data_IF_057513810006
#
_entry.id   IF_057513810006
#
_cell.length_a   1.000
_cell.length_b   1.000
_cell.length_c   1.000
_cell.angle_alpha   90.00
_cell.angle_beta   90.00
_cell.angle_gamma   90.00
#
_symmetry.space_group_name_H-M   'P 1'
#
loop_
_entity.id
_entity.type
_entity.pdbx_description
1 polymer ?
#
# COMPACT_ATOMS: atom_id res chain seq x y z
N UNK A 1 -1.50 -16.78 39.88
CA UNK A 1 -1.24 -15.50 40.85
C UNK A 1 0.35 -14.61 40.61
N UNK A 2 0.02 -13.97 39.78
CA UNK A 2 1.16 -12.82 39.46
C UNK A 2 1.02 -11.54 39.76
N UNK A 3 2.16 -11.73 40.84
CA UNK A 3 2.33 -10.39 42.03
C UNK A 3 2.83 -9.24 41.00
N UNK A 4 1.68 -8.40 40.72
CA UNK A 4 2.06 -7.02 40.16
C UNK A 4 2.81 -5.83 40.80
N UNK A 5 4.03 -6.02 40.76
CA UNK A 5 5.73 -5.29 41.58
C UNK A 5 4.88 -3.89 41.26
N UNK A 6 3.87 -3.17 42.26
CA UNK A 6 3.76 -1.60 41.57
C UNK A 6 5.30 -1.04 41.46
N UNK A 7 5.64 -0.33 40.67
CA UNK A 7 6.80 0.52 41.13
C UNK A 7 6.40 1.72 41.99
N UNK A 8 6.56 1.99 42.89
CA UNK A 8 6.27 3.24 44.13
C UNK A 8 7.57 3.94 43.53
N UNK A 9 7.24 4.65 42.97
CA UNK A 9 7.94 6.11 42.86
C UNK A 9 7.46 6.95 44.02
N UNK A 10 8.89 6.88 45.13
CA UNK A 10 9.04 7.28 46.54
C UNK A 10 9.17 8.35 46.18
N UNK A 11 8.30 9.10 46.60
CA UNK A 11 8.44 10.63 46.47
C UNK A 11 9.07 11.18 47.46
N UNK A 12 10.25 11.57 47.51
CA UNK A 12 10.92 12.29 49.13
C UNK A 12 10.83 13.19 48.66
N UNK A 13 10.39 13.62 49.92
CA UNK A 13 9.89 15.24 50.32
C UNK A 13 11.54 16.11 51.48
N UNK A 14 12.40 16.38 50.88
CA UNK A 14 12.92 17.05 51.67
C UNK A 14 12.68 18.52 51.73
N UNK A 15 13.06 19.32 53.25
CA UNK A 15 11.84 20.44 53.06
C UNK A 15 11.75 21.79 52.07
N UNK A 16 12.60 21.89 51.58
CA UNK A 16 12.64 22.74 49.90
C UNK A 16 13.36 22.11 48.62
N UNK A 17 13.04 21.03 48.82
CA UNK A 17 13.12 19.82 47.32
C UNK A 17 11.88 19.02 46.99
N UNK A 18 11.49 18.93 45.56
CA UNK A 18 10.34 18.15 45.22
C UNK A 18 10.89 17.25 44.08
N UNK A 19 11.22 16.03 44.09
CA UNK A 19 11.94 15.34 42.43
C UNK A 19 10.48 14.93 42.43
N UNK A 20 10.80 15.00 40.48
CA UNK A 20 9.68 14.62 39.78
C UNK A 20 10.20 14.34 38.46
N UNK A 21 10.34 13.11 38.26
CA UNK A 21 11.06 11.99 36.97
C UNK A 21 12.54 11.91 37.38
N UNK A 22 13.09 11.98 38.73
CA UNK A 22 14.31 11.74 39.08
C UNK A 22 14.96 13.13 38.67
N UNK A 23 14.56 14.47 38.55
CA UNK A 23 14.89 15.56 38.72
C UNK A 23 14.67 16.62 39.91
N UNK A 24 15.32 17.26 40.64
CA UNK A 24 15.27 18.02 41.78
C UNK A 24 14.51 19.41 41.18
N UNK A 25 13.46 19.51 42.11
CA UNK A 25 12.83 20.75 41.84
C UNK A 25 12.76 21.61 43.21
N UNK A 26 13.20 23.10 43.35
CA UNK A 26 13.66 23.70 43.95
C UNK A 26 11.62 24.00 44.63
N UNK A 27 11.09 23.79 46.14
CA UNK A 27 9.94 23.92 46.41
C UNK A 27 10.15 25.78 46.64
N UNK A 28 8.89 26.10 45.93
CA UNK A 28 8.76 27.80 45.64
C UNK A 28 7.84 28.23 46.79
N UNK A 29 8.42 29.24 47.81
CA UNK A 29 7.97 29.55 48.99
C UNK A 29 6.74 30.67 48.17
N UNK A 30 5.17 30.13 48.78
CA UNK A 30 4.10 31.31 48.30
C UNK A 30 2.63 30.06 48.44
N UNK A 31 1.75 31.39 48.61
CA UNK A 31 0.67 30.70 48.66
C UNK A 31 -0.17 29.66 47.73
N UNK A 32 -0.84 29.12 47.65
CA UNK A 32 -1.82 27.87 46.39
C UNK A 32 -2.58 29.40 46.59
N UNK A 33 -3.26 29.94 45.53
CA UNK A 33 -4.21 30.55 45.38
C UNK A 33 -5.76 29.43 45.50
N UNK A 34 -6.95 29.79 46.31
CA UNK A 34 -8.04 28.62 46.14
C UNK A 34 -8.52 28.40 43.98
N UNK A 35 -8.50 29.58 44.00
CA UNK A 35 -8.71 29.50 41.60
C UNK A 35 -8.09 28.57 41.55
N UNK A 36 -6.48 28.07 41.72
CA UNK A 36 -5.62 26.97 41.20
C UNK A 36 -6.48 25.91 41.80
N UNK A 37 -6.41 25.86 42.63
CA UNK A 37 -6.72 24.41 43.52
C UNK A 37 -8.10 24.00 43.23
N UNK A 38 -9.17 24.74 43.09
CA UNK A 38 -10.21 24.45 42.32
C UNK A 38 -10.14 23.94 40.76
N UNK A 39 -9.55 24.67 40.33
CA UNK A 39 -9.26 24.39 38.77
C UNK A 39 -8.27 23.06 38.41
N UNK A 40 -7.15 22.55 39.31
CA UNK A 40 -6.60 21.36 39.30
C UNK A 40 -7.54 20.58 39.45
N UNK A 41 -8.50 20.32 40.80
CA UNK A 41 -9.69 19.20 40.72
C UNK A 41 -10.47 19.57 39.58
N UNK A 42 -11.12 20.20 39.08
CA UNK A 42 -12.25 20.43 38.06
C UNK A 42 -11.43 19.63 36.98
N UNK A 43 -10.31 19.37 36.82
CA UNK A 43 -9.20 18.81 35.55
C UNK A 43 -8.63 17.36 36.18
N UNK A 44 -8.98 16.98 37.38
CA UNK A 44 -8.60 15.72 37.94
C UNK A 44 -6.89 15.59 38.07
N UNK A 45 -6.66 16.78 38.85
CA UNK A 45 -5.21 16.47 39.57
C UNK A 45 -5.44 17.27 40.93
N UNK A 46 -4.03 17.20 41.81
CA UNK A 46 -4.04 18.22 42.63
C UNK A 46 -2.72 18.74 42.89
N UNK A 47 -2.79 20.00 43.56
CA UNK A 47 -1.64 20.94 43.60
C UNK A 47 -1.14 20.58 44.72
N UNK A 48 0.53 19.85 44.38
CA UNK A 48 1.44 19.44 45.78
C UNK A 48 2.45 20.59 45.95
N UNK A 49 2.88 21.02 45.21
CA UNK A 49 3.79 22.46 45.53
C UNK A 49 3.98 23.29 44.31
N UNK A 50 3.83 24.60 44.69
CA UNK A 50 4.89 25.65 43.94
C UNK A 50 6.42 24.94 43.75
N UNK A 51 7.02 25.38 42.58
CA UNK A 51 8.18 25.02 42.25
C UNK A 51 8.76 26.08 41.34
N UNK A 52 10.01 25.59 42.01
CA UNK A 52 11.44 26.49 40.43
C UNK A 52 10.77 27.77 40.93
N UNK A 53 9.74 28.28 40.33
CA UNK A 53 9.33 29.73 40.69
C UNK A 53 7.95 30.50 40.82
N UNK A 54 7.58 31.54 40.48
CA UNK A 54 6.16 31.96 41.06
C UNK A 54 5.02 31.38 39.52
N UNK A 55 5.57 30.91 38.31
CA UNK A 55 4.72 30.26 37.14
C UNK A 55 4.63 28.81 37.03
N UNK A 56 5.51 28.09 38.01
CA UNK A 56 5.14 26.85 38.10
C UNK A 56 4.39 26.11 39.05
N UNK A 57 3.71 24.70 38.79
CA UNK A 57 3.19 23.94 39.88
C UNK A 57 3.86 22.68 39.69
N UNK A 58 3.84 21.83 41.25
CA UNK A 58 3.75 20.50 40.93
C UNK A 58 2.23 20.03 41.06
N UNK A 59 1.86 18.97 39.66
CA UNK A 59 0.41 18.70 39.97
C UNK A 59 0.49 17.05 39.92
N UNK A 60 -0.18 16.42 41.23
CA UNK A 60 -0.84 14.86 41.15
C UNK A 60 -1.40 14.68 40.58
N UNK A 61 -1.53 13.87 39.80
CA UNK A 61 -2.75 13.15 38.78
C UNK A 61 -3.48 12.24 39.73
N UNK A 62 -4.87 12.75 39.62
CA UNK A 62 -6.06 11.88 40.52
C UNK A 62 -5.71 10.19 40.03
N UNK A 63 -5.41 9.70 38.61
CA UNK A 63 -5.88 8.54 38.29
C UNK A 63 -4.71 7.58 38.38
N UNK A 64 -3.40 8.10 38.57
CA UNK A 64 -2.17 7.26 38.59
C UNK A 64 -1.05 7.82 39.44
N UNK A 65 -1.39 8.66 40.41
CA UNK A 65 -0.71 9.63 41.30
C UNK A 65 0.54 10.37 40.86
N UNK A 66 0.96 10.06 39.48
CA UNK A 66 2.34 10.73 38.87
C UNK A 66 2.42 12.11 39.25
N UNK A 67 3.59 12.56 39.15
CA UNK A 67 3.46 14.34 39.61
C UNK A 67 4.33 14.52 38.30
N UNK A 68 4.33 15.70 38.00
CA UNK A 68 4.23 16.66 36.75
C UNK A 68 4.35 18.15 37.20
N UNK A 69 5.34 18.76 36.14
CA UNK A 69 5.80 20.25 36.08
C UNK A 69 4.36 20.72 35.37
N UNK A 70 4.06 21.65 35.81
CA UNK A 70 2.99 22.14 34.91
C UNK A 70 2.59 24.17 35.24
N UNK A 71 3.01 24.88 33.73
CA UNK A 71 2.78 26.18 34.39
C UNK A 71 1.37 26.63 34.77
N UNK A 72 1.00 27.54 35.76
CA UNK A 72 -0.47 27.93 36.26
C UNK A 72 -1.04 28.47 34.59
N UNK A 73 -0.59 28.74 33.70
CA UNK A 73 -1.01 29.95 32.54
C UNK A 73 -1.82 28.17 31.75
N UNK A 74 -0.63 27.34 31.83
CA UNK A 74 -1.45 25.76 31.13
C UNK A 74 -2.45 25.04 32.09
N UNK A 75 -2.26 25.49 33.70
CA UNK A 75 -3.65 24.78 34.36
C UNK A 75 -4.94 25.63 33.90
N UNK A 76 -4.79 27.17 33.97
CA UNK A 76 -6.33 28.10 33.90
C UNK A 76 -6.27 27.85 32.46
N UNK A 77 -5.97 27.75 31.64
CA UNK A 77 -6.46 27.86 30.15
C UNK A 77 -6.59 26.43 29.35
N UNK A 78 -5.82 25.80 29.49
CA UNK A 78 -5.69 24.08 28.65
C UNK A 78 -6.26 23.55 30.06
N UNK A 79 -6.36 21.92 29.37
CA UNK A 79 -6.31 20.89 30.07
C UNK A 79 -5.25 20.31 29.92
N UNK A 80 -4.33 20.23 31.76
CA UNK A 80 -2.91 19.43 31.30
C UNK A 80 -3.43 18.29 31.01
N UNK A 81 -2.05 17.25 30.83
CA UNK A 81 -2.17 15.85 30.16
C UNK A 81 -1.22 15.24 31.13
N UNK A 82 -2.07 14.30 31.56
CA UNK A 82 -1.06 13.25 32.65
C UNK A 82 -0.13 12.16 31.51
N UNK A 83 1.31 12.63 31.58
CA UNK A 83 2.48 11.72 30.50
C UNK A 83 2.19 10.34 31.03
N UNK A 84 2.09 9.68 32.21
CA UNK A 84 1.55 8.53 32.69
C UNK A 84 0.45 7.64 32.36
N UNK A 85 -0.44 8.75 32.25
CA UNK A 85 -0.90 8.27 32.35
C UNK A 85 -1.57 7.82 30.42
N UNK A 86 -0.77 8.64 29.94
CA UNK A 86 -0.55 8.93 28.16
C UNK A 86 -0.47 7.66 28.07
N UNK A 87 1.10 7.34 28.38
CA UNK A 87 1.88 5.98 28.14
C UNK A 87 1.16 4.77 28.45
N UNK A 88 0.26 4.78 29.53
CA UNK A 88 -0.04 3.33 29.95
C UNK A 88 -1.60 3.36 28.91
N UNK A 89 -1.59 4.28 28.41
CA UNK A 89 -3.15 3.83 27.79
C UNK A 89 -2.24 3.85 26.34
N UNK A 90 -1.43 4.35 25.88
CA UNK A 90 -0.65 3.49 24.82
C UNK A 90 -0.07 2.38 24.97
N UNK A 91 0.96 1.59 26.12
CA UNK A 91 0.58 -0.14 26.28
C UNK A 91 -0.52 -0.89 26.60
N UNK A 92 -1.39 -0.11 27.17
CA UNK A 92 -2.70 -1.20 27.03
C UNK A 92 -3.41 -1.37 25.38
N UNK A 93 -3.56 -0.21 24.74
CA UNK A 93 -3.82 -0.37 23.26
C UNK A 93 -2.92 -1.28 22.76
N UNK A 94 -1.66 -1.28 22.98
CA UNK A 94 -0.28 -2.01 21.86
C UNK A 94 -0.44 -3.62 22.72
N UNK A 95 -1.08 -3.67 24.13
CA UNK A 95 -1.20 -5.43 24.45
C UNK A 95 -2.86 -5.94 23.93
N UNK A 96 -3.43 -5.06 23.61
CA UNK A 96 -4.84 -4.98 22.90
C UNK A 96 -4.62 -5.49 21.73
N UNK A 97 -3.71 -4.94 20.99
CA UNK A 97 -3.19 -5.40 19.56
C UNK A 97 -2.48 -6.42 19.53
N UNK A 98 -2.05 -7.03 20.49
CA UNK A 98 -0.56 -8.03 20.32
C UNK A 98 0.47 -7.61 20.58
N UNK A 99 0.71 -6.41 20.89
CA UNK A 99 1.76 -5.81 20.88
C UNK A 99 2.35 -5.72 22.24
N UNK A 100 3.95 -5.15 22.30
CA UNK A 100 4.35 -4.75 23.24
C UNK A 100 4.81 -3.07 22.95
N UNK A 101 4.38 -2.43 23.67
CA UNK A 101 4.95 -1.06 23.15
C UNK A 101 6.34 -0.63 23.85
N UNK A 102 7.09 -0.40 23.31
CA UNK A 102 8.93 -0.42 23.90
C UNK A 102 8.62 1.59 23.77
N UNK A 103 8.74 2.05 22.81
CA UNK A 103 8.59 3.82 23.35
C UNK A 103 8.31 4.95 22.00
N UNK A 104 7.64 5.60 22.90
CA UNK A 104 7.35 6.84 21.65
C UNK A 104 8.31 7.46 20.41
N UNK A 105 8.38 7.89 19.07
CA UNK A 105 9.36 8.06 18.54
C UNK A 105 9.65 9.59 19.04
N UNK A 106 11.22 9.58 19.35
CA UNK A 106 11.81 10.81 19.66
C UNK A 106 11.21 12.38 18.71
N UNK A 107 11.31 11.24 17.29
CA UNK A 107 11.36 12.16 16.15
C UNK A 107 10.07 12.57 15.50
N UNK A 108 8.78 11.54 15.94
CA UNK A 108 7.41 12.29 15.53
C UNK A 108 6.38 11.49 16.72
N UNK A 109 5.61 12.89 16.96
CA UNK A 109 5.00 12.79 18.09
C UNK A 109 3.78 11.73 18.08
N UNK A 110 3.55 11.09 16.69
CA UNK A 110 2.41 11.04 16.86
C UNK A 110 2.96 8.66 16.26
N UNK A 111 4.04 8.39 16.70
CA UNK A 111 4.65 7.25 16.12
C UNK A 111 5.00 6.79 17.87
N UNK A 112 4.72 5.31 17.55
CA UNK A 112 5.62 4.59 18.36
C UNK A 112 6.09 3.08 17.78
N UNK A 113 7.45 2.82 18.81
CA UNK A 113 7.96 1.58 18.27
C UNK A 113 7.68 0.21 19.23
N UNK A 114 6.97 -0.79 18.70
CA UNK A 114 6.26 -1.80 19.18
C UNK A 114 7.37 -3.38 18.92
N UNK A 115 7.19 -4.12 19.95
CA UNK A 115 7.53 -5.27 19.30
C UNK A 115 6.82 -6.44 19.18
N UNK A 116 6.54 -6.95 18.05
CA UNK A 116 5.33 -8.06 17.94
C UNK A 116 5.70 -9.10 17.72
N UNK A 117 4.87 -10.18 18.32
CA UNK A 117 4.82 -11.70 18.42
C UNK A 117 5.96 -12.14 17.36
N UNK A 118 5.93 -11.79 16.25
CA UNK A 118 7.44 -12.85 15.89
C UNK A 118 8.67 -11.86 15.63
N UNK A 119 8.77 -11.45 16.65
CA UNK A 119 10.15 -11.04 17.54
C UNK A 119 10.87 -9.79 16.56
N UNK A 120 10.29 -9.01 15.81
CA UNK A 120 10.83 -7.56 14.91
C UNK A 120 10.07 -6.44 15.88
N UNK A 121 10.35 -5.46 16.06
CA UNK A 121 10.47 -4.11 16.05
C UNK A 121 9.43 -3.46 15.14
N UNK A 122 8.44 -2.70 15.20
CA UNK A 122 7.77 -2.05 14.06
C UNK A 122 7.43 -0.83 14.36
N UNK A 123 7.48 0.23 13.44
CA UNK A 123 7.19 1.32 13.74
C UNK A 123 5.74 2.39 13.32
N UNK A 124 4.55 2.44 14.38
CA UNK A 124 3.58 2.40 13.85
C UNK A 124 2.70 3.92 14.58
N UNK A 125 1.81 4.17 14.06
CA UNK A 125 0.86 5.23 14.33
C UNK A 125 0.25 4.88 15.53
N UNK A 126 -0.14 5.53 16.58
CA UNK A 126 -1.06 5.55 17.56
C UNK A 126 -2.15 5.16 17.61
N UNK A 127 -2.92 5.99 16.44
CA UNK A 127 -4.06 5.70 16.22
C UNK A 127 -4.54 4.65 14.97
N UNK A 128 -3.60 3.94 14.86
CA UNK A 128 -3.36 2.65 14.13
C UNK A 128 -3.17 1.79 15.11
N UNK A 129 -2.86 1.51 16.20
CA UNK A 129 -2.70 0.45 16.76
C UNK A 129 -3.90 0.43 17.93
N UNK A 130 -4.99 1.55 18.09
CA UNK A 130 -6.01 1.63 18.42
C UNK A 130 -7.38 0.92 17.53
N UNK A 131 -6.94 1.17 15.96
CA UNK A 131 -7.91 0.74 15.26
C UNK A 131 -7.60 -0.82 15.21
N UNK A 132 -6.06 -1.49 15.84
CA UNK A 132 -5.87 -2.81 15.66
C UNK A 132 -6.15 -3.54 17.06
N UNK A 133 -6.36 -2.37 17.96
CA UNK A 133 -6.78 -3.26 19.15
C UNK A 133 -8.32 -3.23 19.07
N UNK A 134 -8.99 -2.63 18.47
CA UNK A 134 -10.43 -2.11 18.16
C UNK A 134 -11.06 -3.10 17.22
N UNK A 135 -10.10 -4.10 16.67
CA UNK A 135 -10.19 -5.23 15.77
C UNK A 135 -10.84 -4.29 14.29
N UNK A 136 -10.65 -3.24 14.19
CA UNK A 136 -11.05 -2.53 12.67
C UNK A 136 -9.70 -2.97 11.88
N UNK A 137 -9.04 -3.02 11.67
CA UNK A 137 -7.85 -3.30 11.14
C UNK A 137 -7.03 -4.53 11.67
N UNK A 138 -6.16 -6.11 11.00
CA UNK A 138 -5.62 -6.20 10.92
C UNK A 138 -3.95 -5.87 11.37
N UNK A 139 -3.03 -6.52 12.06
CA UNK A 139 -1.91 -6.11 12.18
C UNK A 139 -1.06 -7.05 11.19
N UNK A 140 0.14 -6.44 10.51
CA UNK A 140 0.77 -7.42 9.49
C UNK A 140 2.42 -6.08 9.90
N UNK A 141 3.13 -7.16 10.18
CA UNK A 141 4.89 -6.94 9.89
C UNK A 141 5.49 -7.27 9.06
N UNK A 142 5.83 -5.73 8.32
CA UNK A 142 6.38 -6.28 7.02
C UNK A 142 7.82 -6.88 6.82
N UNK A 143 9.03 -6.83 8.06
CA UNK A 143 9.56 -7.69 7.60
C UNK A 143 9.44 -9.68 7.69
N UNK A 144 8.13 -9.85 7.77
CA UNK A 144 7.58 -10.99 7.91
C UNK A 144 7.01 -10.91 6.51
N UNK A 145 6.51 -9.72 6.01
CA UNK A 145 5.83 -9.93 4.76
C UNK A 145 6.43 -10.24 3.72
N UNK A 146 7.66 -9.10 3.63
CA UNK A 146 8.85 -9.34 2.74
C UNK A 146 9.54 -10.83 2.63
N UNK A 147 9.37 -10.82 4.02
CA UNK A 147 10.03 -12.62 3.71
C UNK A 147 9.72 -13.51 3.12
N UNK A 148 7.84 -13.93 3.51
CA UNK A 148 6.64 -14.29 2.95
C UNK A 148 6.92 -14.10 1.27
N UNK A 149 7.10 -12.73 0.79
CA UNK A 149 7.07 -12.81 -0.56
C UNK A 149 8.19 -13.20 -1.81
N UNK A 150 9.28 -13.43 -0.40
CA UNK A 150 10.33 -13.46 -0.97
C UNK A 150 10.88 -15.10 -1.32
N UNK A 151 9.71 -16.23 -0.05
CA UNK A 151 9.75 -17.36 0.23
C UNK A 151 8.70 -17.95 -1.18
N UNK A 152 7.22 -17.25 -1.19
CA UNK A 152 6.29 -17.43 -2.37
C UNK A 152 7.27 -17.38 -3.80
N UNK A 153 8.27 -16.56 -4.11
CA UNK A 153 9.22 -16.78 -5.30
C UNK A 153 10.45 -17.63 -5.49
N UNK A 154 10.42 -18.22 -4.48
CA UNK A 154 11.23 -18.99 -4.30
C UNK A 154 10.67 -20.57 -4.96
N UNK A 155 9.49 -20.55 -3.86
CA UNK A 155 8.61 -22.10 -4.02
C UNK A 155 8.47 -22.24 -5.75
N UNK A 156 8.40 -20.88 -6.53
CA UNK A 156 8.64 -21.30 -8.02
C UNK A 156 9.00 -21.04 -8.65
N UNK A 157 10.36 -21.07 -8.90
CA UNK A 157 11.63 -21.33 -8.62
C UNK A 157 12.43 -19.64 -9.56
N UNK A 158 11.57 -18.48 -8.70
CA UNK A 158 12.08 -16.80 -9.32
C UNK A 158 12.20 -16.77 -7.53
N UNK A 159 13.41 -15.58 -7.96
CA UNK A 159 14.42 -14.97 -7.10
C UNK A 159 13.46 -13.55 -6.71
N UNK A 160 12.95 -12.96 -5.93
CA UNK A 160 12.60 -11.77 -5.52
C UNK A 160 13.67 -10.81 -5.88
N UNK A 161 13.81 -9.55 -6.78
CA UNK A 161 15.06 -8.76 -6.50
C UNK A 161 14.65 -7.50 -6.32
N UNK A 162 13.28 -6.88 -6.84
CA UNK A 162 12.94 -5.36 -5.95
C UNK A 162 11.63 -4.90 -5.90
N UNK A 163 11.65 -4.08 -5.15
CA UNK A 163 9.94 -3.53 -5.40
C UNK A 163 9.79 -2.80 -7.42
N UNK A 164 9.11 -2.45 -7.44
CA UNK A 164 8.39 -1.77 -8.68
C UNK A 164 9.49 -0.39 -8.73
N UNK A 165 9.87 -0.63 -9.87
CA UNK A 165 10.64 0.94 -10.45
C UNK A 165 9.53 2.29 -10.82
N UNK A 166 8.31 1.65 -10.85
CA UNK A 166 7.03 2.56 -11.32
C UNK A 166 6.62 2.68 -9.92
N UNK A 167 6.92 2.65 -9.29
CA UNK A 167 6.42 2.69 -7.99
C UNK A 167 5.00 1.99 -7.52
N UNK A 168 4.95 1.03 -8.43
CA UNK A 168 3.22 0.74 -8.35
C UNK A 168 3.83 -0.72 -7.14
N UNK A 169 3.08 -0.58 -5.33
CA UNK A 169 3.01 -1.75 -5.09
C UNK A 169 2.72 -3.04 -5.40
N UNK A 170 1.37 -3.13 -6.21
CA UNK A 170 1.50 -4.53 -5.97
C UNK A 170 2.09 -4.93 -7.81
N UNK A 171 3.22 -4.50 -7.75
CA UNK A 171 3.95 -4.97 -8.75
C UNK A 171 5.69 -5.01 -8.31
N UNK A 172 6.41 -6.10 -8.45
CA UNK A 172 7.68 -6.32 -8.22
C UNK A 172 8.72 -6.99 -9.57
N UNK A 173 10.10 -7.13 -8.93
CA UNK A 173 10.94 -7.23 -10.07
C UNK A 173 11.41 -8.54 -9.50
N UNK A 174 10.97 -9.87 -10.62
CA UNK A 174 11.86 -10.90 -10.22
C UNK A 174 12.38 -11.34 -11.37
N UNK A 175 13.19 -12.45 -11.03
CA UNK A 175 14.28 -12.93 -11.78
C UNK A 175 14.10 -14.25 -11.69
N UNK A 176 13.99 -15.44 -12.75
CA UNK A 176 13.69 -16.46 -13.15
C UNK A 176 15.05 -17.12 -13.16
N UNK A 177 14.73 -17.98 -12.23
CA UNK A 177 15.97 -18.92 -11.56
C UNK A 177 16.95 -20.02 -12.76
N UNK A 178 15.57 -20.30 -13.61
CA UNK A 178 16.53 -21.27 -14.66
C UNK A 178 16.82 -20.65 -15.85
N UNK A 179 16.81 -19.35 -16.20
CA UNK A 179 17.57 -18.55 -17.32
C UNK A 179 18.08 -17.10 -16.87
N UNK A 180 17.74 -16.82 -15.87
CA UNK A 180 18.13 -15.10 -15.53
C UNK A 180 17.35 -14.12 -15.93
N UNK A 181 16.34 -14.41 -16.47
CA UNK A 181 15.37 -13.61 -16.95
C UNK A 181 14.94 -12.93 -16.29
N UNK A 182 14.75 -11.20 -15.80
CA UNK A 182 13.93 -10.40 -15.29
C UNK A 182 12.67 -9.96 -15.80
N UNK A 183 11.93 -9.86 -14.98
CA UNK A 183 10.54 -9.74 -15.56
C UNK A 183 9.65 -8.94 -14.22
N UNK A 184 8.76 -8.08 -14.86
CA UNK A 184 7.89 -7.16 -13.60
C UNK A 184 6.49 -8.19 -14.00
N UNK A 185 6.73 -8.78 -12.60
CA UNK A 185 4.96 -9.31 -11.96
C UNK A 185 4.49 -9.12 -10.88
N UNK A 186 2.73 -9.21 -11.31
CA UNK A 186 1.96 -8.40 -10.32
C UNK A 186 1.80 -9.90 -9.07
N UNK A 187 2.08 -9.17 -7.63
CA UNK A 187 2.60 -10.14 -6.31
C UNK A 187 1.06 -11.18 -6.69
N UNK A 188 0.01 -11.00 -6.69
CA UNK A 188 -1.11 -11.41 -7.32
C UNK A 188 -0.88 -12.90 -7.87
N UNK A 189 -0.27 -12.57 -9.11
CA UNK A 189 0.29 -13.61 -10.13
C UNK A 189 0.93 -14.15 -9.65
N UNK A 190 2.17 -13.88 -8.57
CA UNK A 190 3.29 -14.48 -8.17
C UNK A 190 2.31 -15.36 -7.26
N UNK A 191 1.65 -15.41 -6.22
CA UNK A 191 0.61 -15.99 -5.42
C UNK A 191 0.55 -16.99 -5.92
N UNK A 192 -0.59 -16.57 -6.99
CA UNK A 192 -1.75 -17.70 -7.41
C UNK A 192 -0.64 -18.59 -8.64
N UNK A 193 0.25 -18.85 -9.24
CA UNK A 193 1.09 -19.22 -9.94
C UNK A 193 0.87 -18.47 -11.54
N UNK A 194 0.05 -17.70 -11.70
CA UNK A 194 -1.05 -17.07 -12.98
C UNK A 194 0.28 -15.80 -14.19
N UNK A 195 1.36 -17.21 -14.27
CA UNK A 195 2.41 -16.38 -15.29
C UNK A 195 3.46 -17.26 -15.71
N UNK A 196 3.89 -16.88 -16.62
CA UNK A 196 5.04 -17.75 -17.37
C UNK A 196 5.82 -16.78 -17.43
N UNK A 197 7.44 -17.49 -17.15
CA UNK A 197 8.71 -16.95 -18.19
C UNK A 197 8.87 -15.68 -19.22
N UNK A 198 8.82 -14.69 -19.73
CA UNK A 198 9.57 -14.64 -21.27
C UNK A 198 10.39 -14.93 -21.42
N UNK A 199 11.48 -15.26 -20.73
CA UNK A 199 12.66 -15.81 -20.94
C UNK A 199 12.89 -17.24 -21.49
N UNK A 200 12.01 -17.94 -20.95
CA UNK A 200 12.26 -19.41 -21.44
C UNK A 200 11.86 -20.40 -22.68
N UNK A 201 10.93 -19.62 -22.88
CA UNK A 201 10.09 -20.25 -24.27
C UNK A 201 8.90 -21.06 -24.34
N UNK A 202 8.76 -21.54 -22.69
CA UNK A 202 7.89 -22.79 -22.74
C UNK A 202 6.21 -22.35 -22.87
N UNK A 203 5.89 -20.93 -21.87
CA UNK A 203 5.12 -20.74 -21.80
C UNK A 203 4.59 -19.73 -22.47
N UNK A 204 3.12 -19.11 -22.75
CA UNK A 204 2.34 -18.21 -23.49
C UNK A 204 3.19 -16.86 -23.45
N UNK A 205 4.11 -16.67 -22.24
CA UNK A 205 4.50 -15.41 -22.97
C UNK A 205 6.20 -15.37 -23.22
N UNK A 206 6.57 -16.65 -23.66
CA UNK A 206 8.02 -16.99 -24.51
C UNK A 206 7.58 -17.11 -25.81
N UNK A 207 6.56 -18.02 -26.05
CA UNK A 207 6.38 -18.74 -26.85
C UNK A 207 6.05 -17.77 -28.44
N UNK A 208 6.15 -17.83 -29.35
CA UNK A 208 6.19 -17.42 -30.51
C UNK A 208 4.63 -16.56 -30.51
N UNK A 209 4.06 -15.37 -31.10
CA UNK A 209 3.03 -15.16 -30.89
C UNK A 209 3.08 -14.27 -32.23
N UNK A 210 2.03 -13.80 -32.42
CA UNK A 210 1.28 -12.63 -33.53
C UNK A 210 0.60 -11.40 -33.05
N UNK A 211 1.00 -10.51 -33.53
CA UNK A 211 0.37 -9.36 -33.42
C UNK A 211 -0.86 -9.02 -34.92
N UNK A 212 -1.99 -8.97 -34.85
CA UNK A 212 -3.02 -8.96 -35.44
C UNK A 212 -4.25 -7.57 -35.79
N UNK A 213 -3.96 -7.29 -36.92
CA UNK A 213 -5.58 -6.42 -37.26
C UNK A 213 -6.85 -7.10 -37.74
N UNK A 214 -8.04 -6.87 -36.98
CA UNK A 214 -8.98 -7.86 -37.69
C UNK A 214 -10.33 -7.17 -37.81
N UNK A 215 -11.25 -7.51 -39.23
CA UNK A 215 -12.53 -6.44 -39.52
C UNK A 215 -13.57 -7.38 -39.11
N UNK A 216 -14.50 -6.69 -38.79
CA UNK A 216 -15.52 -7.19 -38.35
C UNK A 216 -16.70 -6.55 -38.82
N UNK A 217 -17.65 -7.02 -39.26
CA UNK A 217 -19.18 -6.27 -40.12
C UNK A 217 -20.50 -6.27 -38.95
N UNK A 218 -20.82 -5.40 -37.82
CA UNK A 218 -21.70 -5.86 -37.20
C UNK A 218 -23.08 -6.19 -38.39
N UNK A 219 -24.12 -6.35 -37.34
CA UNK A 219 -25.55 -6.58 -37.73
C UNK A 219 -26.10 -4.86 -38.24
N UNK A 220 -25.82 -4.50 -37.69
CA UNK A 220 -25.91 -2.73 -38.05
C UNK A 220 -25.70 -2.56 -39.40
N UNK A 221 -24.52 -3.32 -39.56
CA UNK A 221 -23.51 -2.90 -41.06
C UNK A 221 -22.71 -1.82 -41.39
N UNK A 222 -21.81 -1.80 -39.80
CA UNK A 222 -21.05 -0.89 -39.17
C UNK A 222 -19.58 -1.61 -39.60
N UNK A 223 -18.46 -1.45 -40.08
CA UNK A 223 -17.58 -2.05 -40.07
C UNK A 223 -16.80 -1.63 -38.93
N UNK A 224 -15.91 -2.01 -38.28
CA UNK A 224 -15.04 -2.35 -37.00
C UNK A 224 -14.17 -2.76 -37.22
N UNK A 225 -12.69 -2.34 -36.35
CA UNK A 225 -11.43 -2.99 -36.42
C UNK A 225 -11.14 -3.17 -35.08
N UNK A 226 -10.21 -4.51 -34.95
CA UNK A 226 -9.83 -5.12 -33.53
C UNK A 226 -8.19 -5.01 -33.98
N UNK A 227 -7.53 -4.35 -33.15
CA UNK A 227 -5.89 -4.61 -33.15
C UNK A 227 -5.87 -6.02 -31.98
N UNK A 228 -5.19 -6.71 -32.03
CA UNK A 228 -4.87 -7.82 -30.94
C UNK A 228 -3.98 -8.71 -31.49
N UNK A 229 -3.40 -9.62 -29.97
CA UNK A 229 -2.53 -10.67 -30.11
C UNK A 229 -2.96 -11.87 -29.94
N UNK A 230 -2.33 -12.91 -31.08
CA UNK A 230 -2.45 -14.32 -30.57
C UNK A 230 -1.45 -15.43 -31.12
N UNK A 231 -1.29 -16.59 -30.03
CA UNK A 231 -0.26 -17.47 -30.79
C UNK A 231 -0.85 -17.65 -32.12
N UNK A 232 -2.50 -17.64 -32.25
CA UNK A 232 -2.88 -18.60 -33.59
C UNK A 232 -4.02 -17.51 -34.04
N UNK A 233 -4.17 -16.51 -34.73
CA UNK A 233 -4.84 -15.20 -35.29
C UNK A 233 -6.40 -15.83 -35.71
N UNK A 234 -5.60 -17.37 -36.74
CA UNK A 234 -6.83 -18.15 -37.37
C UNK A 234 -7.64 -18.43 -36.19
N UNK A 235 -7.55 -19.50 -35.29
CA UNK A 235 -8.12 -20.24 -34.80
C UNK A 235 -8.89 -19.21 -33.66
N UNK A 236 -8.29 -17.55 -33.44
CA UNK A 236 -8.85 -16.66 -32.71
C UNK A 236 -10.09 -15.73 -33.35
N UNK A 237 -9.72 -15.72 -34.25
CA UNK A 237 -11.03 -15.15 -34.99
C UNK A 237 -12.05 -16.40 -35.34
N UNK A 238 -11.92 -17.39 -35.49
CA UNK A 238 -13.13 -18.36 -36.17
C UNK A 238 -13.41 -19.04 -34.52
N UNK A 239 -12.57 -19.32 -33.55
CA UNK A 239 -13.63 -19.82 -32.78
C UNK A 239 -13.69 -19.51 -31.12
N UNK A 240 -13.11 -18.36 -31.10
CA UNK A 240 -13.08 -17.49 -29.85
C UNK A 240 -13.57 -15.68 -29.85
N UNK A 241 -13.76 -15.05 -30.99
CA UNK A 241 -14.20 -14.02 -31.04
C UNK A 241 -15.68 -13.95 -31.79
N UNK A 242 -16.15 -14.72 -32.68
CA UNK A 242 -16.99 -14.50 -33.24
C UNK A 242 -18.49 -15.30 -32.12
N UNK A 243 -19.36 -14.39 -31.75
CA UNK A 243 -20.85 -15.32 -31.69
C UNK A 243 -21.67 -15.67 -32.89
N UNK A 244 -22.00 -15.13 -33.22
CA UNK A 244 -22.36 -15.67 -34.92
C UNK A 244 -21.19 -16.32 -35.85
N UNK A 245 -21.34 -17.63 -36.33
CA UNK A 245 -20.46 -18.03 -37.18
C UNK A 245 -20.83 -17.43 -39.20
N UNK A 246 -21.57 -16.65 -38.77
CA UNK A 246 -22.07 -16.05 -40.22
C UNK A 246 -21.97 -14.27 -40.30
N UNK A 247 -21.05 -14.20 -38.62
CA UNK A 247 -21.04 -12.54 -38.60
C UNK A 247 -19.44 -12.67 -39.95
N UNK A 248 -19.47 -11.80 -41.10
CA UNK A 248 -18.63 -11.39 -42.02
C UNK A 248 -16.79 -10.39 -40.88
N UNK A 249 -16.12 -11.35 -41.43
CA UNK A 249 -15.05 -10.94 -40.51
C UNK A 249 -13.75 -11.56 -41.52
N UNK A 250 -12.54 -10.87 -41.13
CA UNK A 250 -11.55 -10.61 -42.37
C UNK A 250 -10.22 -10.89 -41.63
N UNK A 251 -9.32 -11.65 -41.71
CA UNK A 251 -7.77 -11.36 -40.86
C UNK A 251 -7.13 -10.04 -42.17
N UNK A 252 -7.12 -8.95 -41.44
CA UNK A 252 -6.00 -7.88 -42.21
C UNK A 252 -4.77 -7.45 -42.76
N UNK A 253 -4.43 -8.01 -40.86
CA UNK A 253 -2.68 -8.12 -41.58
C UNK A 253 -2.00 -8.59 -39.69
N UNK A 254 -0.93 -9.27 -40.04
CA UNK A 254 -0.47 -10.48 -39.13
C UNK A 254 0.71 -9.95 -39.18
N UNK A 255 1.83 -9.69 -38.10
CA UNK A 255 3.25 -9.41 -37.76
C UNK A 255 3.72 -10.56 -36.85
N UNK A 256 4.17 -11.44 -37.30
CA UNK A 256 4.86 -12.49 -36.31
C UNK A 256 5.66 -11.56 -35.47
N UNK A 257 5.92 -12.08 -33.72
CA UNK A 257 6.39 -11.30 -33.08
C UNK A 257 7.45 -12.73 -31.98
N UNK A 258 8.37 -12.66 -31.49
CA UNK A 258 9.45 -13.47 -31.08
C UNK A 258 8.41 -14.35 -30.32
N UNK A 259 8.04 -13.61 -29.09
CA UNK A 259 7.41 -14.15 -27.61
C UNK A 259 5.58 -12.93 -27.74
N UNK A 260 5.32 -14.41 -26.48
CA UNK A 260 3.95 -13.42 -26.58
C UNK A 260 3.96 -12.25 -25.30
N UNK A 261 5.02 -12.38 -24.37
CA UNK A 261 5.87 -10.81 -24.46
C UNK A 261 5.81 -9.42 -25.23
N UNK A 262 6.71 -9.92 -25.65
CA UNK A 262 7.14 -8.48 -26.58
C UNK A 262 5.90 -8.39 -27.54
N UNK A 263 4.61 -9.57 -28.16
CA UNK A 263 3.67 -8.93 -28.65
C UNK A 263 2.49 -8.29 -27.86
N UNK A 264 2.21 -8.56 -26.83
CA UNK A 264 1.47 -7.79 -25.78
C UNK A 264 2.33 -6.31 -25.44
N UNK A 265 2.94 -6.47 -24.81
CA UNK A 265 3.95 -4.81 -24.85
C UNK A 265 3.53 -3.43 -26.00
N UNK A 266 3.86 -4.39 -27.48
CA UNK A 266 3.65 -4.03 -28.59
C UNK A 266 2.62 -3.86 -28.53
N UNK A 267 1.12 -4.21 -28.32
CA UNK A 267 -0.10 -3.57 -28.60
C UNK A 267 -0.63 -3.04 -27.93
N UNK A 268 -0.09 -2.98 -26.42
CA UNK A 268 -0.36 -1.92 -25.42
C UNK A 268 -0.19 -0.66 -25.91
N UNK A 269 1.29 -0.59 -26.44
CA UNK A 269 2.02 0.37 -27.10
C UNK A 269 1.03 1.21 -27.64
N UNK A 270 0.25 0.49 -28.99
CA UNK A 270 -0.29 0.93 -29.75
C UNK A 270 -1.76 1.17 -29.18
N UNK A 271 -2.27 0.48 -28.49
CA UNK A 271 -3.81 0.99 -28.16
C UNK A 271 -3.29 2.23 -27.24
N UNK A 272 -2.50 2.64 -26.71
CA UNK A 272 -2.08 3.54 -25.88
C UNK A 272 -1.44 5.16 -27.21
N UNK A 273 -1.42 4.67 -27.64
CA UNK A 273 -0.97 5.18 -29.21
C UNK A 273 -2.40 6.02 -29.78
N UNK A 274 -3.41 4.95 -30.10
CA UNK A 274 -4.86 5.14 -30.81
C UNK A 274 -5.49 5.92 -29.76
N UNK A 275 -5.00 5.42 -28.48
CA UNK A 275 -6.37 6.23 -27.66
C UNK A 275 -6.09 8.11 -27.28
N UNK A 276 -4.27 8.07 -27.69
CA UNK A 276 -3.68 9.39 -27.44
C UNK A 276 -4.15 10.17 -28.67
N UNK A 277 -4.13 9.47 -29.94
CA UNK A 277 -4.38 10.79 -31.27
C UNK A 277 -5.96 10.34 -32.00
N UNK A 278 -6.45 9.58 -31.34
CA UNK A 278 -7.89 8.77 -31.79
C UNK A 278 -8.97 8.50 -30.98
N UNK A 279 -8.91 9.50 -29.63
CA UNK A 279 -9.72 8.94 -28.84
C UNK A 279 -11.20 8.66 -28.67
N UNK A 280 -12.03 9.27 -29.58
CA UNK A 280 -13.05 9.43 -30.12
C UNK A 280 -13.46 7.73 -31.26
N UNK A 281 -12.45 7.25 -31.42
CA UNK A 281 -12.10 6.00 -32.51
C UNK A 281 -12.45 4.65 -31.49
N UNK A 282 -12.59 4.84 -30.34
CA UNK A 282 -12.80 3.28 -29.30
C UNK A 282 -14.36 3.43 -29.22
N UNK A 283 -14.64 2.28 -30.14
CA UNK A 283 -16.50 2.10 -29.31
C UNK A 283 -16.86 1.67 -28.18
N UNK A 284 -18.29 2.18 -28.04
CA UNK A 284 -18.65 1.28 -26.18
C UNK A 284 -18.95 0.12 -26.41
N UNK A 285 -19.15 -0.65 -25.59
CA UNK A 285 -19.02 -2.25 -25.40
C UNK A 285 -20.57 -2.51 -25.90
N UNK A 286 -21.87 -1.22 -25.56
CA UNK A 286 -23.09 -1.31 -25.95
C UNK A 286 -22.94 -2.06 -27.60
N UNK A 287 -22.02 -1.75 -28.49
CA UNK A 287 -22.56 -1.46 -29.89
C UNK A 287 -21.99 -2.62 -30.36
N UNK A 288 -21.08 -3.77 -29.74
CA UNK A 288 -20.16 -4.74 -30.20
C UNK A 288 -20.40 -6.08 -29.13
N UNK A 289 -20.49 -5.92 -27.99
CA UNK A 289 -21.02 -6.94 -26.85
C UNK A 289 -21.19 -8.07 -27.13
N UNK A 290 -22.99 -8.15 -27.98
CA UNK A 290 -23.69 -9.38 -28.15
C UNK A 290 -22.84 -9.93 -29.37
N UNK A 291 -22.01 -9.40 -29.91
CA UNK A 291 -21.46 -10.08 -31.70
C UNK A 291 -20.37 -10.38 -31.36
N UNK A 292 -19.15 -10.11 -30.44
CA UNK A 292 -17.95 -10.16 -30.22
C UNK A 292 -17.29 -10.21 -29.24
N UNK A 293 -17.02 -11.61 -29.30
CA UNK A 293 -16.50 -12.12 -27.27
C UNK A 293 -15.28 -11.43 -27.12
N UNK A 294 -14.78 -9.99 -26.40
CA UNK A 294 -13.94 -9.15 -26.04
C UNK A 294 -14.54 -8.59 -25.15
N UNK A 295 -13.46 -7.88 -24.23
CA UNK A 295 -13.98 -7.37 -22.88
C UNK A 295 -13.68 -5.32 -23.49
N UNK A 296 -12.73 -5.36 -24.29
CA UNK A 296 -12.22 -3.98 -24.88
C UNK A 296 -11.99 -3.78 -26.52
N UNK A 297 -11.67 -2.47 -26.83
CA UNK A 297 -10.50 -2.69 -27.74
C UNK A 297 -10.75 -2.93 -29.03
N UNK A 298 -12.10 -2.52 -29.26
CA UNK A 298 -12.74 -2.65 -30.36
C UNK A 298 -12.93 -1.05 -31.40
N UNK A 299 -12.74 -0.83 -32.02
CA UNK A 299 -12.27 0.59 -32.72
C UNK A 299 -13.26 0.74 -34.18
N UNK A 300 -13.57 2.09 -34.31
CA UNK A 300 -14.33 1.76 -35.68
C UNK A 300 -13.32 1.85 -37.05
N UNK A 301 -14.38 1.72 -37.78
CA UNK A 301 -13.83 0.77 -39.29
C UNK A 301 -12.88 1.76 -39.79
N UNK A 302 -13.02 3.12 -39.73
CA UNK A 302 -12.42 4.30 -40.17
C UNK A 302 -10.77 4.07 -39.87
N UNK A 303 -10.66 3.68 -38.70
CA UNK A 303 -9.28 3.83 -38.09
C UNK A 303 -8.49 2.26 -38.85
N UNK A 304 -9.36 1.59 -39.62
CA UNK A 304 -8.65 0.68 -40.18
C UNK A 304 -7.02 0.97 -41.02
N UNK A 305 -7.00 2.01 -41.75
CA UNK A 305 -5.50 2.77 -42.30
C UNK A 305 -4.21 2.71 -41.20
N UNK A 306 -4.62 3.37 -40.23
CA UNK A 306 -3.93 3.69 -39.51
C UNK A 306 -3.43 2.64 -38.22
N UNK A 307 -4.51 1.75 -38.33
CA UNK A 307 -4.08 0.41 -37.52
C UNK A 307 -3.12 -0.15 -38.40
N UNK A 308 -3.38 -0.53 -39.29
CA UNK A 308 -2.70 -1.40 -40.51
C UNK A 308 -1.66 -0.50 -40.97
N UNK A 309 -0.94 0.82 -40.70
CA UNK A 309 0.10 1.66 -40.83
C UNK A 309 0.70 0.87 -39.92
N UNK A 310 0.17 1.19 -38.34
CA UNK A 310 1.20 0.56 -37.19
C UNK A 310 2.00 -0.42 -36.95
N UNK A 311 0.57 -1.57 -37.68
CA UNK A 311 1.44 -2.62 -37.96
C UNK A 311 2.53 -2.81 -39.07
N UNK A 312 2.67 -2.25 -40.21
CA UNK A 312 3.76 -1.79 -41.36
C UNK A 312 4.63 -1.31 -40.68
N UNK A 313 4.76 -0.50 -39.67
CA UNK A 313 6.11 0.30 -39.20
C UNK A 313 6.94 -0.89 -38.13
N UNK A 314 5.70 -1.41 -37.54
CA UNK A 314 6.31 -2.28 -36.44
C UNK A 314 7.24 -3.79 -37.31
N UNK A 315 6.41 -3.86 -38.39
CA UNK A 315 7.09 -4.90 -39.38
C UNK A 315 8.71 -4.32 -39.52
N UNK A 316 8.20 -3.15 -40.50
CA UNK A 316 9.75 -3.03 -40.48
C UNK A 316 11.03 -2.62 -39.97
N UNK A 317 10.27 -2.01 -38.75
CA UNK A 317 11.64 -2.19 -37.35
C UNK A 317 11.99 -2.76 -36.99
N UNK A 318 11.28 -4.40 -37.40
CA UNK A 318 11.85 -5.59 -36.98
C UNK A 318 12.75 -6.14 -37.93
N UNK A 319 12.45 -6.08 -39.28
CA UNK A 319 13.29 -6.40 -40.58
C UNK A 319 14.44 -5.74 -40.01
N UNK A 320 14.90 -4.54 -39.97
CA UNK A 320 15.88 -3.59 -39.80
C UNK A 320 16.62 -4.37 -38.53
N UNK A 321 16.36 -4.52 -37.31
CA UNK A 321 16.66 -5.18 -36.19
C UNK A 321 17.51 -6.43 -36.03
#
# INVERSE_FOLDING_TARGET
>A
MNTMTNANTSLSISPNTLTINSIPHAVYPGTILPKWAAAAQAKGFDIIARINDRLHLALGCNICGAVQKVRIFTLMSAQPLCAACIEAAWKADADAAGLTFLHRDPNNRHYGFYHSACGHIVRRQFEMIKRIAAGLTGFRCETCHAATEALEAIDRGWTLMSADPEGDANYRIYRHDACDHEQRIARANMQSGRFGCGGCGEDWPGAASYIYAMSFTLASGREVVKLGFSRDPESRLHYQLKRDATMPCAILKVVPMETGHKALCAEKAMHARIMSDHPDAKLAPSAWKEQIRVKTEIYDGALTPVVLGMLADLEAERAAA
#
